data_IF_777829334864
#
_entry.id   IF_777829334864
#
_cell.length_a   1.000
_cell.length_b   1.000
_cell.length_c   1.000
_cell.angle_alpha   90.00
_cell.angle_beta   90.00
_cell.angle_gamma   90.00
#
_symmetry.space_group_name_H-M   'P 1'
#
loop_
_entity.id
_entity.type
_entity.pdbx_description
1 polymer ?
#
# COMPACT_ATOMS: atom_id res chain seq x y z
N UNK A 1 -10.25 13.04 -16.43
CA UNK A 1 -10.03 12.77 -14.82
C UNK A 1 -8.82 11.80 -14.97
N UNK A 2 -7.41 11.88 -14.11
CA UNK A 2 -6.98 10.66 -14.21
C UNK A 2 -7.20 10.09 -12.50
N UNK A 3 -6.94 8.32 -12.71
CA UNK A 3 -6.93 7.86 -11.50
C UNK A 3 -5.91 7.87 -10.41
N UNK A 4 -6.12 8.32 -9.30
CA UNK A 4 -5.07 8.23 -8.58
C UNK A 4 -5.23 7.02 -6.84
N UNK A 5 -5.06 6.12 -6.73
CA UNK A 5 -4.67 5.53 -5.89
C UNK A 5 -3.73 5.39 -4.58
N UNK A 6 -3.51 6.57 -3.75
CA UNK A 6 -2.21 6.29 -2.82
C UNK A 6 -2.29 6.15 -1.67
N UNK A 7 -1.43 5.21 -1.05
CA UNK A 7 -1.80 5.03 0.32
C UNK A 7 -1.22 6.18 1.67
N UNK A 8 -1.69 6.10 2.53
CA UNK A 8 -0.87 6.88 3.51
C UNK A 8 0.75 6.87 3.34
N UNK A 9 1.49 7.91 4.14
CA UNK A 9 2.43 8.27 3.90
C UNK A 9 3.17 7.62 5.21
N UNK A 10 2.94 7.58 5.99
CA UNK A 10 3.57 6.56 7.26
C UNK A 10 2.83 5.58 7.47
N UNK A 11 3.84 4.54 8.65
CA UNK A 11 3.28 3.51 8.96
C UNK A 11 2.67 3.55 10.28
N UNK A 12 2.22 4.83 10.78
CA UNK A 12 1.76 5.46 11.70
C UNK A 12 0.35 5.44 11.62
N UNK A 13 -0.14 5.84 10.35
CA UNK A 13 -1.46 5.55 9.88
C UNK A 13 -1.95 4.64 10.01
N UNK A 14 -1.32 3.42 9.84
CA UNK A 14 -2.37 1.78 10.06
C UNK A 14 -1.85 1.45 11.41
N UNK A 15 -1.75 2.24 12.44
CA UNK A 15 -1.88 1.78 13.62
C UNK A 15 -3.03 1.24 13.88
N UNK A 16 -3.54 0.03 14.37
CA UNK A 16 -4.74 -0.13 14.59
C UNK A 16 -5.56 -1.04 13.51
N UNK A 17 -5.07 -0.97 12.54
CA UNK A 17 -5.03 -1.83 10.91
C UNK A 17 -4.16 -3.04 10.80
N UNK A 18 -3.94 -3.75 9.81
CA UNK A 18 -4.00 -4.51 9.33
C UNK A 18 -2.41 -4.27 8.47
N UNK A 19 -1.40 -4.28 9.47
CA UNK A 19 0.26 -3.69 8.62
C UNK A 19 0.76 -4.71 7.40
N UNK A 20 0.29 -5.69 7.60
CA UNK A 20 0.87 -6.92 6.46
C UNK A 20 0.39 -6.66 5.23
N UNK A 21 -1.02 -5.91 4.49
CA UNK A 21 -1.19 -5.75 3.93
C UNK A 21 -1.74 -4.24 3.47
N UNK A 22 -0.80 -3.45 2.61
CA UNK A 22 -1.78 -2.46 2.42
C UNK A 22 -3.10 -2.12 1.39
N UNK A 23 -3.27 -2.93 0.42
CA UNK A 23 -3.92 -3.46 -0.86
C UNK A 23 -3.97 -4.78 -1.11
N UNK A 24 -5.49 -5.29 -0.64
CA UNK A 24 -5.70 -6.77 -0.67
C UNK A 24 -6.99 -7.25 -1.73
N UNK A 25 -7.16 -8.21 -2.48
CA UNK A 25 -8.56 -8.91 -3.15
C UNK A 25 -8.02 -10.13 -2.80
N UNK A 26 -8.86 -10.67 -1.96
CA UNK A 26 -9.06 -11.82 -1.20
C UNK A 26 -10.03 -12.91 -1.59
N UNK A 27 -9.73 -14.17 -2.21
CA UNK A 27 -11.20 -14.87 -3.02
C UNK A 27 -11.92 -14.24 -4.01
N UNK A 28 -10.97 -13.95 -5.02
CA UNK A 28 -11.80 -13.02 -6.22
C UNK A 28 -11.39 -13.78 -7.27
N UNK A 29 -12.18 -14.34 -8.35
CA UNK A 29 -12.41 -14.77 -9.32
C UNK A 29 -12.05 -14.07 -10.68
N UNK A 30 -11.76 -13.53 -11.77
CA UNK A 30 -11.41 -12.86 -12.48
C UNK A 30 -11.45 -11.21 -12.31
N UNK A 31 -10.27 -10.97 -11.68
CA UNK A 31 -9.98 -9.47 -11.02
C UNK A 31 -9.27 -8.98 -12.48
N UNK A 32 -10.13 -7.89 -13.13
CA UNK A 32 -9.10 -6.97 -13.57
C UNK A 32 -9.10 -5.75 -13.46
N UNK A 33 -7.70 -5.22 -13.22
CA UNK A 33 -7.08 -3.51 -13.36
C UNK A 33 -6.93 -3.29 -13.99
N UNK A 34 -7.54 -2.40 -15.14
CA UNK A 34 -7.55 -1.57 -16.16
C UNK A 34 -7.68 0.08 -16.21
N UNK A 35 -6.72 0.85 -16.73
CA UNK A 35 -6.83 2.00 -17.12
C UNK A 35 -5.42 2.88 -17.07
N UNK A 36 -5.23 4.05 -16.98
CA UNK A 36 -4.00 4.60 -17.41
C UNK A 36 -3.45 5.90 -15.78
N UNK A 37 -4.08 4.98 -14.97
CA UNK A 37 -3.97 5.63 -14.03
C UNK A 37 -2.68 5.13 -12.98
N UNK A 38 -2.89 5.72 -11.37
CA UNK A 38 -1.33 5.34 -10.71
C UNK A 38 -1.77 4.52 -9.53
N UNK A 39 -1.17 3.75 -9.16
CA UNK A 39 -1.34 3.34 -7.77
C UNK A 39 0.28 3.18 -6.89
N UNK A 40 0.44 3.87 -6.45
CA UNK A 40 1.58 4.63 -5.04
C UNK A 40 0.97 4.18 -3.80
N UNK A 41 2.20 2.78 -3.59
CA UNK A 41 2.44 2.56 -1.90
C UNK A 41 2.80 3.24 -1.10
N UNK A 42 3.48 4.31 -1.43
CA UNK A 42 4.24 5.01 -0.31
C UNK A 42 4.86 4.49 0.47
N UNK A 43 5.93 3.14 -0.32
CA UNK A 43 6.86 1.87 0.14
C UNK A 43 7.88 2.75 0.92
N UNK A 44 8.73 3.70 0.58
CA UNK A 44 9.64 3.93 1.43
C UNK A 44 9.34 4.09 2.28
N UNK A 45 8.34 5.12 3.18
CA UNK A 45 8.53 4.76 4.42
C UNK A 45 8.27 3.33 5.33
N UNK A 46 8.46 2.28 4.76
CA UNK A 46 8.15 1.00 5.46
C UNK A 46 9.39 0.83 5.20
N UNK A 47 10.18 0.65 4.06
CA UNK A 47 11.19 0.04 3.51
C UNK A 47 12.59 0.64 4.68
N UNK A 48 12.22 1.90 5.22
CA UNK A 48 13.31 2.79 6.41
C UNK A 48 12.83 2.21 7.87
N UNK A 49 11.40 2.22 7.99
CA UNK A 49 11.33 1.09 9.54
C UNK A 49 11.58 -0.24 9.43
N UNK A 50 11.67 -1.03 8.41
CA UNK A 50 12.51 -2.34 8.82
C UNK A 50 13.74 -1.82 8.91
N UNK A 51 14.46 -1.68 7.72
CA UNK A 51 15.74 -1.04 8.39
C UNK A 51 16.21 -0.56 9.69
N UNK A 52 15.71 0.37 10.35
CA UNK A 52 15.73 0.50 11.60
C UNK A 52 15.61 -0.32 12.87
N UNK A 53 14.62 -1.66 12.42
CA UNK A 53 14.32 -2.72 13.13
C UNK A 53 15.29 -3.79 13.42
N UNK A 54 16.33 -3.66 12.37
CA UNK A 54 17.55 -4.35 11.95
C UNK A 54 18.75 -4.24 12.37
N UNK A 55 18.86 -2.95 13.10
CA UNK A 55 20.09 -2.74 14.07
C UNK A 55 19.69 -2.97 15.63
#
# INVERSE_FOLDING_TARGET
ILGNITAPASPSHWKGHDMGHWLSFYQVHNLIIDGTGTINGMGSAWWDCKRRQDK
#
